data_IF_646634619695
#
_entry.id   IF_646634619695
#
_cell.length_a   1.000
_cell.length_b   1.000
_cell.length_c   1.000
_cell.angle_alpha   90.00
_cell.angle_beta   90.00
_cell.angle_gamma   90.00
#
_symmetry.space_group_name_H-M   'P 1'
#
loop_
_entity.id
_entity.type
_entity.pdbx_description
1 polymer ?
#
# COMPACT_ATOMS: atom_id res chain seq x y z
N UNK A 1 16.17 -3.66 9.85
CA UNK A 1 15.28 -4.31 9.88
C UNK A 1 15.19 -5.68 10.06
N UNK A 2 14.27 -6.43 10.38
CA UNK A 2 13.95 -7.77 9.85
C UNK A 2 12.92 -7.94 8.58
N UNK A 3 13.37 -8.64 7.58
CA UNK A 3 13.30 -8.51 6.10
C UNK A 3 11.90 -8.49 6.29
N UNK A 4 10.90 -9.49 6.98
CA UNK A 4 9.86 -9.68 7.02
C UNK A 4 8.75 -8.57 7.17
N UNK A 5 9.72 -7.83 8.44
CA UNK A 5 8.99 -6.93 9.17
C UNK A 5 9.36 -5.86 8.09
N UNK A 6 9.91 -5.00 6.99
CA UNK A 6 10.01 -4.73 5.74
C UNK A 6 8.60 -5.31 5.10
N UNK A 7 8.77 -6.39 4.95
CA UNK A 7 7.39 -6.99 3.97
C UNK A 7 6.15 -7.30 3.98
N UNK A 8 6.04 -7.04 5.63
CA UNK A 8 4.75 -6.70 6.13
C UNK A 8 4.57 -5.09 5.74
N UNK A 9 5.33 -4.37 6.15
CA UNK A 9 5.12 -2.79 6.08
C UNK A 9 4.87 -2.62 4.71
N UNK A 10 5.29 -2.88 3.61
CA UNK A 10 5.35 -3.07 2.23
C UNK A 10 3.00 -3.46 2.08
N UNK A 11 3.14 -4.67 2.31
CA UNK A 11 1.81 -5.08 2.20
C UNK A 11 0.94 -4.42 2.91
N UNK A 12 1.12 -4.02 4.16
CA UNK A 12 0.34 -2.84 4.92
C UNK A 12 -0.18 -1.74 4.03
N UNK A 13 0.65 -1.28 3.55
CA UNK A 13 0.62 0.25 2.59
C UNK A 13 0.58 0.07 1.53
N UNK A 14 0.06 -1.13 0.56
CA UNK A 14 -0.21 -1.64 -0.23
C UNK A 14 -1.95 -1.33 0.44
N UNK A 15 -2.04 -2.43 0.97
CA UNK A 15 -3.70 -2.08 1.39
C UNK A 15 -4.12 -1.30 1.99
N UNK A 16 -3.49 -0.26 2.59
CA UNK A 16 -3.99 1.26 3.10
C UNK A 16 -4.28 1.38 2.08
N UNK A 17 -3.39 1.73 0.39
CA UNK A 17 -3.78 2.38 -0.66
C UNK A 17 -5.18 1.80 -0.68
N UNK A 18 -5.19 0.68 -1.22
CA UNK A 18 -6.18 0.15 -2.09
C UNK A 18 -7.37 0.03 -1.12
N UNK A 19 -7.31 -0.34 0.51
CA UNK A 19 -8.79 0.21 1.30
C UNK A 19 -9.48 1.28 0.82
N UNK A 20 -8.30 2.83 0.56
CA UNK A 20 -8.98 4.20 0.74
C UNK A 20 -9.46 4.61 -1.03
N UNK A 21 -8.94 3.73 -1.66
CA UNK A 21 -9.13 3.68 -3.01
C UNK A 21 -10.44 3.60 -3.39
N UNK A 22 -10.90 1.81 -3.22
CA UNK A 22 -11.90 1.76 -2.77
C UNK A 22 -12.94 2.26 -2.09
N UNK A 23 -12.38 2.73 -0.85
CA UNK A 23 -13.61 3.41 -0.22
C UNK A 23 -14.42 4.84 -0.84
N UNK A 24 -13.36 5.64 -1.28
CA UNK A 24 -13.65 6.50 -1.98
C UNK A 24 -14.73 6.59 -3.32
N UNK A 25 -14.08 5.48 -4.06
CA UNK A 25 -14.65 5.12 -5.66
C UNK A 25 -16.54 4.27 -5.01
N UNK A 26 -16.56 3.75 -4.05
CA UNK A 26 -17.62 3.07 -3.71
C UNK A 26 -18.52 4.56 -2.73
N UNK A 27 -17.89 6.44 -3.05
CA UNK A 27 -18.28 6.85 -1.62
C UNK A 27 -18.62 6.75 -0.25
N UNK A 28 -17.82 5.78 0.35
CA UNK A 28 -17.88 4.96 1.36
C UNK A 28 -16.71 5.65 2.21
N UNK A 29 -16.13 6.38 1.87
CA UNK A 29 -14.33 7.37 2.37
C UNK A 29 -15.16 7.78 3.55
N UNK A 30 -15.02 6.97 5.07
CA UNK A 30 -15.12 7.84 6.03
C UNK A 30 -13.99 8.36 6.79
N UNK A 31 -13.87 9.23 7.96
CA UNK A 31 -12.77 9.02 9.00
C UNK A 31 -12.41 7.96 9.69
N UNK A 32 -12.83 7.28 9.90
CA UNK A 32 -13.03 5.71 10.25
C UNK A 32 -12.27 4.87 9.56
N UNK A 33 -12.25 5.11 7.97
CA UNK A 33 -11.41 3.94 6.78
C UNK A 33 -10.11 4.37 7.23
N UNK A 34 -10.28 6.09 7.18
CA UNK A 34 -8.84 6.96 6.99
C UNK A 34 -8.12 6.35 8.40
N UNK A 35 -8.64 6.34 9.46
CA UNK A 35 -7.78 5.54 10.52
C UNK A 35 -7.71 4.14 10.24
N UNK A 36 -8.12 3.83 9.59
CA UNK A 36 -7.93 2.23 9.74
C UNK A 36 -6.79 1.85 8.68
N UNK A 37 -6.58 2.65 8.23
CA UNK A 37 -5.81 2.49 6.95
C UNK A 37 -4.54 3.61 7.46
N UNK A 38 -4.68 4.76 8.04
CA UNK A 38 -3.32 4.65 9.13
C UNK A 38 -2.68 3.29 10.25
N UNK A 39 -3.62 3.04 10.90
CA UNK A 39 -3.60 1.97 11.47
C UNK A 39 -2.85 1.09 10.98
N UNK A 40 -2.73 0.53 9.55
CA UNK A 40 -2.42 -0.13 9.27
C UNK A 40 -0.90 -0.02 9.25
N UNK A 41 -0.36 1.33 9.07
CA UNK A 41 0.95 1.69 8.44
C UNK A 41 1.51 1.80 9.56
N UNK A 42 1.14 2.03 10.47
CA UNK A 42 2.01 2.34 12.22
C UNK A 42 1.69 0.83 12.58
N UNK A 43 0.75 0.02 12.47
CA UNK A 43 1.33 -1.32 12.93
C UNK A 43 0.82 -2.18 11.96
N UNK A 44 1.59 -2.31 11.12
CA UNK A 44 2.09 -3.62 10.20
C UNK A 44 1.26 -4.91 10.00
N UNK A 45 0.67 -5.46 9.12
CA UNK A 45 -0.07 -6.97 9.73
C UNK A 45 1.31 -8.19 9.35
N UNK A 46 1.18 -8.64 10.78
CA UNK A 46 2.31 -9.79 10.68
C UNK A 46 2.34 -10.70 9.82
N UNK A 47 1.15 -10.54 8.67
CA UNK A 47 0.95 -11.94 7.99
C UNK A 47 1.13 -11.48 6.13
N UNK A 48 1.46 -12.00 5.34
CA UNK A 48 1.66 -12.12 3.95
C UNK A 48 3.37 -11.70 4.23
N UNK A 49 4.09 -11.21 4.70
CA UNK A 49 5.65 -10.88 4.48
C UNK A 49 6.34 -11.62 4.48
N UNK A 50 6.32 -12.99 4.87
CA UNK A 50 6.56 -14.33 4.89
C UNK A 50 7.15 -14.51 3.18
N UNK A 51 5.72 -14.59 2.14
CA UNK A 51 5.96 -15.19 1.30
C UNK A 51 6.20 -13.78 -0.09
N UNK A 52 5.94 -12.97 0.52
CA UNK A 52 7.17 -11.63 -0.18
C UNK A 52 8.82 -11.34 0.40
N UNK A 53 9.17 -12.13 1.17
CA UNK A 53 10.33 -12.60 1.34
C UNK A 53 11.34 -13.15 0.47
N UNK A 54 10.44 -14.35 0.05
CA UNK A 54 10.97 -15.33 -0.92
C UNK A 54 10.66 -15.25 -2.47
N UNK A 55 10.21 -13.88 -2.58
CA UNK A 55 9.80 -13.65 -4.28
C UNK A 55 10.67 -12.45 -4.76
N UNK A 56 10.92 -11.54 -3.85
CA UNK A 56 11.98 -10.52 -4.50
C UNK A 56 13.06 -10.19 -3.05
N UNK A 57 13.95 -9.27 -4.02
CA UNK A 57 15.22 -9.60 -2.69
C UNK A 57 14.93 -8.25 -2.35
N UNK A 58 16.18 -8.05 -1.40
CA UNK A 58 16.26 -7.66 0.21
C UNK A 58 16.42 -5.82 -0.08
N UNK A 59 16.99 -5.20 -1.19
CA UNK A 59 17.34 -4.22 -1.49
C UNK A 59 16.00 -3.39 -2.22
N UNK A 60 15.23 -3.92 -2.95
CA UNK A 60 13.85 -4.06 -3.85
C UNK A 60 13.01 -3.33 -2.64
N UNK A 61 13.11 -4.99 -2.07
CA UNK A 61 11.87 -4.81 -1.26
C UNK A 61 12.11 -3.58 -0.08
N UNK A 62 13.14 -3.02 0.72
CA UNK A 62 13.24 -1.92 1.38
C UNK A 62 12.57 -0.68 0.55
N UNK A 63 13.27 -0.28 -0.62
CA UNK A 63 12.39 0.64 -1.65
C UNK A 63 11.47 0.29 -1.64
N UNK A 64 10.91 -0.88 -2.15
CA UNK A 64 9.52 -0.71 -2.44
C UNK A 64 8.54 -0.25 -1.29
N UNK A 65 8.73 -0.71 -0.26
CA UNK A 65 8.18 -0.59 1.30
C UNK A 65 8.10 0.92 1.61
N UNK A 66 9.66 1.53 1.52
CA UNK A 66 9.89 3.04 1.94
C UNK A 66 8.60 4.22 0.63
N UNK A 67 8.41 3.71 -0.56
CA UNK A 67 8.09 4.69 -0.98
C UNK A 67 6.52 4.43 -0.94
N UNK A 68 5.85 3.01 -0.43
CA UNK A 68 4.86 3.10 -0.38
C UNK A 68 4.11 3.40 0.39
N UNK A 69 4.97 3.22 2.17
CA UNK A 69 4.67 4.01 3.30
C UNK A 69 4.60 5.75 3.39
N UNK A 70 5.62 6.02 2.08
CA UNK A 70 5.13 7.19 2.15
C UNK A 70 3.82 7.91 1.15
N UNK A 71 3.60 7.20 0.33
CA UNK A 71 2.54 7.76 -0.50
C UNK A 71 0.91 7.20 0.32
N UNK A 72 0.88 6.19 0.66
CA UNK A 72 0.11 6.08 1.86
C UNK A 72 0.09 7.32 2.73
N UNK A 73 1.05 7.55 3.23
CA UNK A 73 1.17 8.71 4.34
C UNK A 73 0.35 9.95 3.75
N UNK A 74 0.86 10.03 2.78
CA UNK A 74 0.50 11.42 1.72
C UNK A 74 -0.62 11.80 1.52
N UNK A 75 -1.69 10.30 0.81
CA UNK A 75 -2.87 10.02 0.85
C UNK A 75 -3.95 10.18 1.77
N UNK A 76 -3.35 9.51 2.79
CA UNK A 76 -4.13 10.16 4.29
C UNK A 76 -4.20 11.17 4.75
N UNK A 77 -2.89 11.84 4.33
CA UNK A 77 -2.83 13.32 4.90
C UNK A 77 -3.57 14.28 3.90
N UNK A 78 -3.73 13.71 2.75
CA UNK A 78 -4.62 14.74 2.04
C UNK A 78 -6.21 14.48 1.95
N UNK A 79 -6.32 13.17 2.22
CA UNK A 79 -8.10 12.80 2.28
C UNK A 79 -8.10 13.30 3.72
N UNK A 80 -7.48 13.74 4.58
CA UNK A 80 -7.92 14.25 5.98
C UNK A 80 -7.88 15.84 6.15
N UNK A 81 -7.33 16.35 5.34
CA UNK A 81 -6.71 17.72 5.92
C UNK A 81 -7.50 18.67 4.76
N UNK A 82 -7.16 17.94 3.29
CA UNK A 82 -7.26 18.79 1.94
C UNK A 82 -9.30 19.23 1.85
N UNK A 83 -9.42 20.43 1.28
CA UNK A 83 -10.88 20.72 1.08
C UNK A 83 -10.72 20.83 -0.76
N UNK A 84 -9.30 20.45 -0.85
CA UNK A 84 -9.80 20.54 -2.78
C UNK A 84 -9.59 19.13 -3.22
N UNK A 85 -10.95 19.07 -3.92
CA UNK A 85 -12.10 18.27 -4.82
C UNK A 85 -10.71 17.36 -5.58
N UNK A 86 -10.11 18.72 -6.68
CA UNK A 86 -9.21 18.16 -7.51
C UNK A 86 -7.99 17.30 -7.25
N UNK A 87 -7.08 18.16 -6.46
CA UNK A 87 -6.24 17.28 -5.55
C UNK A 87 -6.07 16.11 -5.30
N UNK A 88 -7.33 15.80 -4.21
CA UNK A 88 -8.08 14.93 -4.01
C UNK A 88 -8.15 13.70 -4.87
N UNK A 89 -8.89 14.07 -5.94
CA UNK A 89 -9.19 13.33 -7.17
C UNK A 89 -7.76 12.79 -7.95
N UNK A 90 -6.73 13.55 -8.07
CA UNK A 90 -5.65 13.51 -8.74
C UNK A 90 -4.88 12.30 -7.81
N UNK A 91 -4.97 12.38 -5.83
CA UNK A 91 -4.27 11.91 -5.15
C UNK A 91 -4.56 10.41 -5.28
N UNK A 92 -6.30 9.92 -5.48
CA UNK A 92 -6.78 8.75 -5.71
C UNK A 92 -6.08 7.85 -7.07
N UNK A 93 -6.20 8.70 -8.01
CA UNK A 93 -5.95 8.22 -9.62
C UNK A 93 -4.57 7.83 -9.06
N UNK A 94 -3.63 9.01 -9.36
CA UNK A 94 -2.35 8.13 -8.45
C UNK A 94 -1.77 7.07 -7.64
N UNK A 95 -2.73 7.20 -6.74
CA UNK A 95 -2.80 6.16 -5.62
C UNK A 95 -3.07 4.58 -6.57
N UNK A 96 -4.25 4.59 -7.38
CA UNK A 96 -4.57 3.38 -8.58
C UNK A 96 -3.32 3.26 -8.95
N UNK A 97 -2.70 3.84 -9.74
CA UNK A 97 -1.47 3.84 -10.35
C UNK A 97 -0.05 3.09 -9.85
N UNK A 98 -0.09 3.73 -8.27
CA UNK A 98 1.01 3.13 -7.79
C UNK A 98 0.79 1.46 -7.25
N UNK A 99 -0.49 1.84 -6.61
CA UNK A 99 -1.15 0.35 -6.52
C UNK A 99 -0.48 -1.06 -7.59
N UNK A 100 -0.83 -0.64 -8.63
CA UNK A 100 -1.07 -1.78 -9.64
C UNK A 100 0.88 -1.67 -10.26
N UNK A 101 1.78 -0.31 -9.91
CA UNK A 101 2.95 -0.60 -10.08
C UNK A 101 3.68 -0.98 -9.22
N UNK A 102 3.34 -1.30 -7.75
CA UNK A 102 3.81 -1.84 -6.79
C UNK A 102 3.35 -3.60 -7.11
N UNK A 103 2.28 -3.98 -8.01
CA UNK A 103 2.04 -5.37 -7.75
C UNK A 103 2.53 -6.19 -8.79
N UNK A 104 2.92 -4.82 -9.79
CA UNK A 104 4.16 -5.31 -10.98
C UNK A 104 5.11 -5.83 -10.81
N UNK A 105 5.58 -4.62 -9.90
CA UNK A 105 7.21 -4.94 -9.41
C UNK A 105 7.03 -6.21 -8.73
N UNK A 106 6.32 -6.83 -7.92
CA UNK A 106 6.28 -7.88 -6.85
C UNK A 106 6.29 -9.56 -7.93
N UNK A 107 5.17 -9.16 -9.17
CA UNK A 107 4.87 -10.17 -10.07
C UNK A 107 5.61 -10.31 -11.09
N UNK A 108 6.57 -9.17 -11.52
CA UNK A 108 7.84 -9.77 -12.04
C UNK A 108 9.34 -10.21 -11.46
N UNK A 109 9.00 -9.66 -10.06
CA UNK A 109 10.62 -10.51 -9.49
C UNK A 109 9.85 -12.10 -8.88
N UNK A 110 8.19 -12.30 -8.74
CA UNK A 110 8.02 -13.80 -8.77
C UNK A 110 7.78 -14.52 -10.16
N UNK A 111 8.62 -14.17 -11.21
CA UNK A 111 8.68 -14.99 -12.53
C UNK A 111 7.06 -14.72 -13.11
N UNK A 112 6.67 -13.75 -13.01
CA UNK A 112 5.16 -13.72 -13.49
C UNK A 112 4.11 -14.07 -12.67
N UNK A 113 4.39 -14.71 -11.77
CA UNK A 113 3.22 -15.53 -10.69
C UNK A 113 3.07 -14.99 -9.67
N UNK A 114 2.00 -14.86 -9.50
CA UNK A 114 1.38 -13.91 -7.82
C UNK A 114 1.59 -15.32 -7.54
N UNK A 115 2.02 -14.45 -5.47
CA UNK A 115 2.17 -15.56 -4.62
C UNK A 115 0.76 -15.92 -4.16
N UNK A 116 -0.02 -16.67 -4.89
CA UNK A 116 -1.50 -17.11 -4.68
C UNK A 116 -0.88 -18.80 -4.03
N UNK A 117 -1.93 -19.06 -2.39
CA UNK A 117 -1.95 -20.23 -2.22
C UNK A 117 -2.45 -21.10 -3.25
N UNK A 118 -1.81 -22.58 -3.34
CA UNK A 118 -2.17 -23.56 -4.10
C UNK A 118 -3.37 -23.61 -3.28
#
# INVERSE_FOLDING_TARGET
MELIAVANLLVSSISSLATIVQAYNSNKLTKSELNKAQKRIEQPLKNGGKQLTNVIDAKLLEKLSFLAEIEAKQLIKVLTYSEDIELTQVMINTAQERICFYLGQIKQHNQGKLPTKP
#
